data_IF_181831455603
#
_entry.id   IF_181831455603
#
_cell.length_a   1.000
_cell.length_b   1.000
_cell.length_c   1.000
_cell.angle_alpha   90.00
_cell.angle_beta   90.00
_cell.angle_gamma   90.00
#
_symmetry.space_group_name_H-M   'P 1'
#
loop_
_entity.id
_entity.type
_entity.pdbx_description
1 polymer ?
#
# COMPACT_ATOMS: atom_id res chain seq x y z
N UNK A 1 -7.29 9.87 5.23
CA UNK A 1 -6.19 9.61 4.65
C UNK A 1 -6.47 7.94 4.32
N UNK A 2 -5.24 6.94 3.87
CA UNK A 2 -5.50 5.75 2.85
C UNK A 2 -3.57 5.54 3.56
N UNK A 3 -3.52 4.46 4.26
CA UNK A 3 -2.78 3.84 4.61
C UNK A 3 -2.44 2.34 4.41
N UNK A 4 -1.35 2.36 4.03
CA UNK A 4 -0.84 0.67 4.21
C UNK A 4 0.48 0.18 4.70
N UNK A 5 0.49 -0.64 4.91
CA UNK A 5 2.23 -1.00 5.33
C UNK A 5 2.17 -2.71 6.07
N UNK A 6 3.52 -2.70 6.43
CA UNK A 6 3.84 -4.28 6.83
C UNK A 6 4.34 -4.19 7.77
N UNK A 7 4.56 -4.94 8.62
CA UNK A 7 5.74 -5.34 10.09
C UNK A 7 6.01 -6.43 9.66
N UNK A 8 7.55 -6.16 9.80
CA UNK A 8 8.76 -7.45 9.97
C UNK A 8 8.17 -8.20 11.06
N UNK A 9 7.83 -9.56 10.48
CA UNK A 9 7.92 -10.62 10.84
C UNK A 9 6.29 -11.24 11.49
N UNK A 10 5.76 -12.07 12.00
CA UNK A 10 4.95 -12.68 12.40
C UNK A 10 4.30 -12.97 13.80
N UNK A 11 3.20 -13.23 13.64
CA UNK A 11 2.72 -13.50 15.37
C UNK A 11 2.31 -12.23 15.93
N UNK A 12 2.30 -12.70 17.61
CA UNK A 12 2.04 -11.32 18.62
C UNK A 12 3.00 -10.09 18.80
N UNK A 13 4.34 -10.37 18.73
CA UNK A 13 5.21 -9.52 18.93
C UNK A 13 4.90 -8.39 17.13
N UNK A 14 4.39 -9.10 16.14
CA UNK A 14 4.50 -7.47 15.11
C UNK A 14 3.15 -7.45 15.32
N UNK A 15 2.15 -7.77 15.76
CA UNK A 15 0.54 -7.59 16.22
C UNK A 15 0.96 -6.41 17.37
N UNK A 16 1.72 -6.22 18.03
CA UNK A 16 1.73 -5.45 19.09
C UNK A 16 2.25 -4.25 18.59
N UNK A 17 3.48 -4.49 17.36
CA UNK A 17 4.38 -2.93 17.04
C UNK A 17 3.23 -2.84 15.54
N UNK A 18 2.75 -3.15 15.38
CA UNK A 18 1.18 -2.88 14.49
C UNK A 18 0.32 -1.79 15.09
N UNK A 19 -0.45 -2.33 16.22
CA UNK A 19 -0.89 -1.83 16.99
C UNK A 19 -0.42 -0.23 17.81
N UNK A 20 0.67 -0.19 17.86
CA UNK A 20 1.67 0.68 18.19
C UNK A 20 1.49 1.62 17.64
N UNK A 21 2.23 1.52 16.29
CA UNK A 21 2.11 2.06 15.54
C UNK A 21 1.02 2.54 14.56
N UNK A 22 0.01 1.82 14.72
CA UNK A 22 -1.43 2.42 13.90
C UNK A 22 -2.14 3.66 14.96
N UNK A 23 -1.67 3.36 16.32
CA UNK A 23 -1.93 4.65 17.42
C UNK A 23 -1.35 5.80 17.23
N UNK A 24 0.27 5.63 16.65
CA UNK A 24 1.24 6.79 16.96
C UNK A 24 0.67 7.43 15.64
N UNK A 25 0.10 6.92 14.36
CA UNK A 25 0.16 7.33 13.39
C UNK A 25 -1.58 8.43 13.47
N UNK A 26 -2.13 7.47 14.39
CA UNK A 26 -3.76 8.31 14.00
C UNK A 26 -3.44 9.88 15.03
N UNK A 27 -2.58 9.65 16.04
CA UNK A 27 -2.10 10.84 16.10
C UNK A 27 -1.53 12.16 15.85
N UNK A 28 -0.45 11.70 14.74
CA UNK A 28 0.45 12.14 13.59
C UNK A 28 -0.63 12.80 12.61
N UNK A 29 -1.36 12.25 12.32
CA UNK A 29 -2.70 12.41 11.32
C UNK A 29 -3.34 13.89 11.15
N UNK A 30 -3.36 13.44 12.62
CA UNK A 30 -4.34 15.26 13.60
C UNK A 30 -3.60 16.21 13.50
N UNK A 31 -2.31 16.35 13.36
CA UNK A 31 -1.06 18.11 13.48
C UNK A 31 -1.79 18.29 11.43
N UNK A 32 -1.99 17.63 10.75
CA UNK A 32 -2.49 17.75 9.36
C UNK A 32 -1.15 18.24 8.42
N UNK A 33 0.05 17.72 9.02
CA UNK A 33 1.59 18.01 8.01
C UNK A 33 1.33 16.73 6.92
N UNK A 34 2.37 17.25 6.09
CA UNK A 34 2.36 16.61 4.92
C UNK A 34 2.63 15.46 4.94
N UNK A 35 2.57 14.63 3.87
CA UNK A 35 2.72 13.24 3.96
C UNK A 35 4.35 12.22 4.51
N UNK A 36 5.06 13.29 3.78
CA UNK A 36 6.88 13.10 3.78
C UNK A 36 7.21 13.46 5.69
N UNK A 37 6.30 14.39 6.34
CA UNK A 37 6.60 15.09 7.28
C UNK A 37 5.89 13.93 8.63
N UNK A 38 4.51 13.10 8.31
CA UNK A 38 3.77 12.48 8.85
C UNK A 38 4.82 11.06 8.88
N UNK A 39 5.43 10.41 8.11
CA UNK A 39 6.26 9.23 7.95
C UNK A 39 7.56 9.86 8.95
N UNK A 40 8.25 11.20 8.40
CA UNK A 40 9.15 11.25 9.45
C UNK A 40 8.96 11.13 10.93
N UNK A 41 8.01 11.91 11.06
CA UNK A 41 7.64 12.09 12.46
C UNK A 41 7.29 10.50 12.87
N UNK A 42 6.44 10.17 12.91
CA UNK A 42 6.35 8.48 13.05
C UNK A 42 7.65 7.73 12.98
N UNK A 43 8.85 7.96 12.28
CA UNK A 43 10.22 7.37 12.66
C UNK A 43 10.59 7.58 13.45
N UNK A 44 10.62 8.73 13.86
CA UNK A 44 11.38 9.27 15.47
C UNK A 44 10.41 8.99 16.49
N UNK A 45 9.53 8.36 16.27
CA UNK A 45 8.91 7.99 17.34
C UNK A 45 8.84 6.37 17.40
N UNK A 46 9.18 6.13 16.45
CA UNK A 46 9.10 4.45 16.42
C UNK A 46 10.16 4.12 16.67
N UNK A 47 11.31 4.32 16.20
CA UNK A 47 12.83 4.16 15.86
C UNK A 47 13.27 3.28 17.11
N UNK A 48 13.09 3.60 18.81
CA UNK A 48 13.70 2.86 19.45
C UNK A 48 12.75 1.79 20.11
N UNK A 49 11.51 1.63 19.55
CA UNK A 49 11.00 0.00 19.86
C UNK A 49 11.53 -0.66 18.58
N UNK A 50 11.26 -0.49 17.48
CA UNK A 50 11.74 -0.84 16.20
C UNK A 50 12.86 -1.61 16.15
N UNK A 51 13.90 -0.87 16.47
CA UNK A 51 15.26 -1.00 16.71
C UNK A 51 15.47 -2.20 18.15
N UNK A 52 15.09 -2.18 19.09
CA UNK A 52 15.06 -2.91 20.55
C UNK A 52 14.96 -4.18 19.68
N UNK A 53 13.28 -4.26 18.92
CA UNK A 53 13.24 -5.32 18.54
C UNK A 53 13.50 -6.33 17.27
N UNK A 54 14.56 -5.78 16.76
CA UNK A 54 14.88 -5.77 15.48
C UNK A 54 14.07 -6.11 14.43
N UNK A 55 13.24 -5.19 14.25
CA UNK A 55 11.99 -5.24 13.31
C UNK A 55 12.37 -3.68 12.60
N UNK A 56 11.66 -3.65 11.33
CA UNK A 56 11.26 -2.31 10.76
C UNK A 56 9.67 -2.79 9.79
N UNK A 57 9.47 -1.76 9.60
CA UNK A 57 7.78 -0.94 8.97
C UNK A 57 8.14 -0.97 7.43
N UNK A 58 7.82 -1.28 6.57
CA UNK A 58 7.14 -0.50 5.67
C UNK A 58 5.90 0.12 5.57
N UNK A 59 5.65 1.22 5.08
CA UNK A 59 4.45 1.92 5.00
C UNK A 59 4.63 3.19 3.87
N UNK A 60 2.74 3.22 2.91
CA UNK A 60 2.60 3.84 2.40
C UNK A 60 1.69 4.75 3.48
N UNK A 61 1.84 6.06 2.81
CA UNK A 61 0.94 6.91 3.75
C UNK A 61 -0.23 7.45 2.36
N UNK A 62 -1.05 8.01 2.22
CA UNK A 62 -1.74 9.30 1.10
C UNK A 62 -2.94 9.79 1.78
N UNK A 63 -2.74 11.28 1.86
CA UNK A 63 -4.08 12.02 2.12
C UNK A 63 -4.73 12.32 0.40
N UNK A 64 -5.80 12.78 0.56
CA UNK A 64 -7.09 12.93 -0.78
C UNK A 64 -7.67 14.31 -0.44
N UNK A 65 -7.94 15.14 -0.82
CA UNK A 65 -8.76 16.47 -0.79
C UNK A 65 -9.65 15.84 -1.79
N UNK A 66 -10.76 16.41 -1.35
CA UNK A 66 -11.50 16.13 -2.57
C UNK A 66 -12.34 17.83 -2.89
N UNK A 67 -11.95 18.54 -2.49
CA UNK A 67 -12.30 19.95 -2.90
C UNK A 67 -11.47 20.02 -4.38
N UNK A 68 -9.77 19.43 -3.98
CA UNK A 68 -9.07 19.95 -5.09
C UNK A 68 -8.56 18.62 -6.03
N UNK A 69 -9.09 17.90 -5.35
CA UNK A 69 -8.99 16.47 -5.69
C UNK A 69 -7.83 15.75 -6.05
N UNK A 70 -7.07 16.65 -5.42
CA UNK A 70 -5.24 15.87 -4.85
C UNK A 70 -5.15 14.85 -3.80
N UNK A 71 -4.39 14.09 -4.73
CA UNK A 71 -3.52 13.20 -3.61
C UNK A 71 -2.00 12.91 -3.30
N UNK A 72 -1.85 13.25 -2.32
CA UNK A 72 -0.52 13.49 -1.78
C UNK A 72 -0.12 12.61 -1.19
N UNK A 73 0.99 12.17 -1.08
CA UNK A 73 1.56 10.66 -0.64
C UNK A 73 3.19 10.50 -0.51
N UNK A 74 3.18 9.32 0.73
CA UNK A 74 5.11 9.28 0.48
C UNK A 74 5.38 8.26 0.80
N UNK A 75 6.38 7.59 0.83
CA UNK A 75 6.41 6.14 0.94
C UNK A 75 7.47 5.82 1.77
N UNK A 76 7.35 5.45 2.67
CA UNK A 76 8.43 4.13 3.64
C UNK A 76 8.88 2.59 2.77
N UNK A 77 9.47 2.55 1.76
CA UNK A 77 9.90 1.48 1.14
C UNK A 77 8.92 0.33 0.92
N UNK A 78 7.61 0.78 0.73
CA UNK A 78 6.32 0.10 0.69
C UNK A 78 6.18 -0.35 -0.84
N UNK A 79 5.66 -1.70 -0.97
CA UNK A 79 4.84 -1.61 -2.77
C UNK A 79 3.84 -0.31 -3.33
N UNK A 80 4.49 0.46 -3.96
CA UNK A 80 3.73 1.54 -4.81
C UNK A 80 2.44 1.01 -5.11
N UNK A 81 1.30 2.19 -4.34
CA UNK A 81 0.23 1.75 -5.33
C UNK A 81 0.22 2.09 -6.69
N UNK A 82 -0.80 1.24 -7.57
CA UNK A 82 -1.47 1.68 -8.77
C UNK A 82 -2.12 2.13 -8.99
N UNK A 83 -2.13 3.11 -9.56
CA UNK A 83 -2.89 4.50 -10.19
C UNK A 83 -3.82 4.06 -11.37
N UNK A 84 -4.53 3.55 -11.97
CA UNK A 84 -5.33 3.60 -13.13
C UNK A 84 -5.68 4.86 -13.03
N UNK A 85 -5.47 5.51 -14.33
CA UNK A 85 -5.63 7.27 -15.03
C UNK A 85 -6.67 6.72 -16.26
N UNK A 86 -7.67 6.95 -16.15
CA UNK A 86 -8.97 6.96 -17.00
C UNK A 86 -8.87 7.64 -17.86
N UNK A 87 -8.45 8.92 -18.15
CA UNK A 87 -8.47 9.70 -19.40
C UNK A 87 -7.24 8.89 -20.48
N UNK A 88 -5.94 8.52 -19.76
CA UNK A 88 -4.74 8.13 -21.00
C UNK A 88 -5.00 6.39 -21.13
N UNK A 89 -5.39 5.65 -20.26
CA UNK A 89 -6.10 4.18 -19.91
C UNK A 89 -4.58 3.91 -19.66
N UNK A 90 -4.03 3.89 -18.81
CA UNK A 90 -2.63 3.74 -18.50
C UNK A 90 -2.78 3.26 -16.24
N UNK A 91 -1.77 2.77 -15.80
CA UNK A 91 -1.27 2.41 -14.65
C UNK A 91 0.19 3.01 -15.02
N UNK A 92 0.41 3.91 -13.61
CA UNK A 92 0.98 4.50 -13.17
C UNK A 92 1.53 3.84 -11.65
N UNK A 93 2.46 3.65 -11.08
CA UNK A 93 3.27 3.34 -10.00
C UNK A 93 3.03 4.73 -9.10
N UNK A 94 2.84 5.45 -7.95
CA UNK A 94 2.83 6.28 -7.15
C UNK A 94 3.65 5.79 -6.52
N UNK A 95 4.97 6.03 -6.23
CA UNK A 95 6.25 6.24 -5.83
C UNK A 95 7.00 7.78 -5.42
N UNK A 96 7.96 7.54 -4.18
CA UNK A 96 8.85 7.99 -4.07
C UNK A 96 9.52 7.97 -2.78
N UNK A 97 10.82 8.68 -3.18
CA UNK A 97 11.96 8.31 -2.25
C UNK A 97 11.70 8.34 -0.52
N UNK A 98 12.10 7.08 -0.10
CA UNK A 98 11.76 7.24 1.23
C UNK A 98 12.31 5.86 1.85
N UNK A 99 12.92 5.45 3.23
CA UNK A 99 13.60 4.40 3.78
C UNK A 99 12.57 3.72 4.62
N UNK A 100 12.68 2.67 4.86
CA UNK A 100 11.87 1.58 5.90
C UNK A 100 11.60 2.43 7.22
N UNK A 101 10.65 2.40 7.97
CA UNK A 101 10.61 3.27 8.95
C UNK A 101 11.26 1.89 10.25
N UNK A 102 12.15 2.67 11.13
CA UNK A 102 12.53 1.97 12.40
C UNK A 102 13.89 1.42 11.93
N UNK A 103 14.42 1.81 10.50
CA UNK A 103 16.25 1.50 10.61
C UNK A 103 17.28 2.37 10.39
N UNK A 104 17.03 3.90 10.31
CA UNK A 104 17.90 4.90 10.41
C UNK A 104 17.03 6.17 10.45
N UNK A 105 17.25 6.53 11.72
CA UNK A 105 16.47 7.78 12.84
C UNK A 105 17.08 8.89 11.61
N UNK A 106 17.65 9.12 11.02
CA UNK A 106 17.52 10.86 10.46
C UNK A 106 16.73 10.66 8.92
N UNK A 107 16.04 9.64 8.45
CA UNK A 107 15.45 8.91 7.69
C UNK A 107 14.61 10.32 6.83
N UNK A 108 15.06 10.46 5.47
CA UNK A 108 14.22 11.47 4.66
C UNK A 108 13.18 10.42 4.03
N UNK A 109 11.90 11.43 3.70
CA UNK A 109 10.64 11.05 2.73
C UNK A 109 10.44 12.29 2.16
N UNK A 110 10.65 11.81 0.34
CA UNK A 110 9.40 12.77 -0.02
C UNK A 110 8.15 12.74 -0.07
N UNK A 111 7.43 13.79 -0.33
CA UNK A 111 6.31 14.19 -0.95
C UNK A 111 6.09 13.92 -2.53
N UNK A 112 5.40 13.05 -3.05
CA UNK A 112 4.37 12.85 -4.22
C UNK A 112 3.09 14.07 -4.25
N UNK A 113 2.64 14.67 -4.86
CA UNK A 113 1.08 15.01 -5.46
C UNK A 113 0.80 14.44 -6.69
N UNK A 114 -0.74 14.06 -6.66
CA UNK A 114 -1.44 13.79 -8.01
C UNK A 114 -2.41 14.39 -8.03
N UNK A 115 -3.19 15.02 -9.17
CA UNK A 115 -4.56 15.23 -9.48
C UNK A 115 -5.67 14.09 -10.07
N UNK A 116 -6.50 13.39 -9.21
CA UNK A 116 -7.26 12.14 -9.71
C UNK A 116 -8.47 13.13 -10.49
N UNK A 117 -8.69 12.40 -11.23
CA UNK A 117 -10.15 12.73 -12.19
C UNK A 117 -10.94 11.70 -11.61
N UNK A 118 -12.58 11.83 -12.40
CA UNK A 118 -13.51 10.91 -12.15
C UNK A 118 -12.92 9.71 -12.80
N UNK A 119 -13.52 8.75 -12.29
CA UNK A 119 -13.07 7.09 -12.88
C UNK A 119 -11.65 6.55 -12.49
N UNK A 120 -10.86 8.05 -12.43
CA UNK A 120 -9.45 6.93 -11.80
C UNK A 120 -9.97 6.19 -10.65
N UNK A 121 -8.48 5.02 -10.38
CA UNK A 121 -8.79 4.15 -9.90
C UNK A 121 -7.17 4.14 -8.70
N UNK A 122 -7.25 4.01 -7.97
CA UNK A 122 -6.18 3.64 -6.39
C UNK A 122 -5.84 2.00 -6.36
N UNK A 123 -4.92 1.35 -6.43
CA UNK A 123 -5.27 -0.07 -5.80
C UNK A 123 -3.79 0.22 -5.37
N UNK A 124 -4.59 0.10 -3.71
CA UNK A 124 -3.14 -0.20 -2.57
C UNK A 124 -2.92 -2.32 -2.26
N UNK A 125 -2.11 -2.44 -2.38
CA UNK A 125 -1.64 -3.95 -2.08
C UNK A 125 -0.59 -4.21 -1.17
N UNK A 126 -0.25 -5.83 -0.65
CA UNK A 126 0.89 -5.86 0.40
C UNK A 126 1.49 -6.81 -0.88
N UNK A 127 2.99 -7.35 -0.11
CA UNK A 127 3.59 -8.10 -1.34
C UNK A 127 2.73 -9.46 -1.29
N UNK A 128 2.37 -10.07 0.20
CA UNK A 128 1.30 -10.96 0.22
C UNK A 128 0.37 -11.50 -1.15
N UNK A 129 0.56 -10.16 -1.77
CA UNK A 129 -0.37 -10.38 -3.26
C UNK A 129 0.27 -11.04 -4.01
N UNK A 130 1.28 -10.13 -4.65
CA UNK A 130 2.47 -10.71 -5.78
C UNK A 130 3.30 -11.77 -5.45
N UNK A 131 3.85 -12.12 -4.53
CA UNK A 131 4.85 -12.91 -3.92
C UNK A 131 4.10 -14.32 -3.85
N UNK A 132 2.71 -14.66 -3.98
CA UNK A 132 1.89 -15.56 -3.61
C UNK A 132 2.47 -16.33 -4.81
N UNK A 133 2.65 -17.43 -4.53
CA UNK A 133 2.99 -18.85 -5.31
C UNK A 133 2.11 -20.35 -6.25
N UNK A 134 2.42 -20.40 -7.04
CA UNK A 134 1.35 -21.33 -7.72
C UNK A 134 1.84 -22.87 -7.51
N UNK A 135 1.19 -24.06 -7.46
CA UNK A 135 1.95 -25.23 -7.57
C UNK A 135 3.25 -25.41 -8.18
N UNK A 136 3.86 -24.76 -9.11
CA UNK A 136 4.83 -24.77 -9.90
C UNK A 136 6.00 -23.99 -9.23
N UNK A 137 5.77 -23.08 -8.50
CA UNK A 137 6.53 -21.99 -7.73
C UNK A 137 6.38 -20.86 -8.56
N UNK A 138 5.79 -20.90 -9.34
CA UNK A 138 5.46 -19.08 -10.16
C UNK A 138 5.39 -18.38 -9.23
N UNK A 139 5.93 -16.78 -9.14
CA UNK A 139 5.13 -16.06 -8.29
C UNK A 139 4.25 -15.60 -9.47
N UNK A 140 2.75 -14.90 -8.05
CA UNK A 140 1.35 -13.89 -9.19
C UNK A 140 2.31 -12.84 -9.92
N UNK A 141 3.16 -12.16 -9.07
CA UNK A 141 4.06 -10.69 -9.76
C UNK A 141 2.84 -9.77 -9.87
N UNK A 142 3.97 -8.45 -9.99
CA UNK A 142 3.18 -7.50 -10.14
C UNK A 142 2.66 -7.20 -11.34
N UNK A 143 3.54 -8.02 -12.62
CA UNK A 143 2.97 -7.55 -14.10
C UNK A 143 2.06 -7.82 -14.37
N UNK A 144 2.01 -9.35 -13.50
CA UNK A 144 0.38 -9.95 -13.69
C UNK A 144 -0.53 -9.12 -13.21
N UNK A 145 -0.55 -8.31 -12.07
CA UNK A 145 -1.24 -7.30 -10.88
C UNK A 145 -1.74 -5.97 -12.30
N UNK A 146 -0.90 -5.85 -12.58
CA UNK A 146 -0.71 -4.52 -13.59
C UNK A 146 -1.74 -5.26 -14.74
N UNK A 147 -1.70 -5.91 -15.70
CA UNK A 147 -2.59 -6.60 -16.53
C UNK A 147 -3.57 -6.80 -15.98
N UNK A 148 -4.34 -7.50 -14.98
CA UNK A 148 -5.51 -7.83 -14.63
C UNK A 148 -6.21 -6.25 -14.80
N UNK A 149 -5.39 -5.96 -13.39
CA UNK A 149 -6.23 -4.32 -13.20
C UNK A 149 -6.38 -3.41 -14.36
N UNK A 150 -5.66 -3.73 -15.67
CA UNK A 150 -5.67 -2.45 -16.81
C UNK A 150 -7.11 -3.06 -17.45
N UNK A 151 -6.66 -4.69 -17.43
CA UNK A 151 -8.63 -5.23 -18.26
C UNK A 151 -9.90 -4.68 -17.24
N UNK A 152 -9.89 -4.71 -15.71
CA UNK A 152 -10.61 -4.97 -15.24
C UNK A 152 -11.39 -3.36 -15.38
N UNK A 153 -10.51 -2.00 -15.19
CA UNK A 153 -10.31 -0.58 -15.48
C UNK A 153 -11.15 -0.14 -16.35
N UNK A 154 -11.05 -1.42 -17.69
CA UNK A 154 -11.92 -0.83 -18.92
C UNK A 154 -13.29 -0.73 -19.23
N UNK A 155 -13.62 -1.54 -18.15
CA UNK A 155 -14.98 -2.32 -17.62
C UNK A 155 -15.49 -1.17 -16.53
N UNK A 156 -16.97 -0.96 -16.26
CA UNK A 156 -17.63 -0.46 -15.95
C UNK A 156 -17.59 -1.16 -14.67
N UNK A 157 -16.43 -1.34 -14.05
CA UNK A 157 -16.99 -2.26 -12.46
C UNK A 157 -16.68 -1.57 -11.72
N UNK A 158 -17.38 -2.03 -10.27
CA UNK A 158 -17.65 -1.37 -9.18
C UNK A 158 -16.26 -1.45 -8.24
N UNK A 159 -15.62 -0.73 -7.70
CA UNK A 159 -14.80 -1.16 -6.73
C UNK A 159 -14.56 -2.24 -6.01
N UNK A 160 -16.24 -2.61 -5.76
CA UNK A 160 -16.29 -4.02 -4.74
C UNK A 160 -15.56 -5.50 -5.54
N UNK A 161 -16.28 -5.14 -6.89
CA UNK A 161 -16.50 -6.19 -8.07
C UNK A 161 -14.92 -6.21 -8.51
N UNK A 162 -14.07 -4.95 -8.97
CA UNK A 162 -13.04 -5.25 -9.22
C UNK A 162 -11.82 -6.03 -8.12
N UNK A 163 -11.99 -5.44 -6.63
CA UNK A 163 -11.54 -6.16 -5.58
C UNK A 163 -11.90 -7.66 -5.61
N UNK A 164 -13.26 -8.19 -5.66
CA UNK A 164 -13.67 -9.51 -6.04
C UNK A 164 -12.90 -10.27 -7.00
N UNK A 165 -12.92 -9.75 -8.06
CA UNK A 165 -12.38 -10.11 -9.42
C UNK A 165 -11.17 -10.47 -9.20
N UNK A 166 -10.18 -9.41 -8.57
CA UNK A 166 -8.54 -9.79 -8.35
C UNK A 166 -8.65 -10.78 -7.44
N UNK A 167 -9.08 -11.26 -6.35
CA UNK A 167 -8.84 -12.68 -5.24
C UNK A 167 -9.25 -13.61 -5.87
N UNK A 168 -10.85 -13.44 -7.48
CA UNK A 168 -10.34 -14.71 -7.50
C UNK A 168 -9.60 -15.21 -8.51
N UNK A 169 -8.63 -14.29 -8.96
CA UNK A 169 -7.71 -14.18 -10.17
C UNK A 169 -6.78 -15.08 -9.47
N UNK A 170 -6.35 -14.29 -7.86
CA UNK A 170 -5.12 -14.93 -7.16
C UNK A 170 -5.66 -16.42 -7.05
N UNK A 171 -7.04 -16.09 -6.49
CA UNK A 171 -7.26 -18.18 -5.96
C UNK A 171 -7.27 -18.73 -7.43
N UNK A 172 -7.75 -18.83 -8.31
CA UNK A 172 -7.61 -19.27 -9.71
C UNK A 172 -5.96 -19.79 -9.75
N UNK A 173 -5.20 -18.45 -10.16
CA UNK A 173 -3.54 -18.72 -9.96
C UNK A 173 -3.22 -19.46 -9.07
N UNK A 174 -3.52 -19.62 -7.47
CA UNK A 174 -2.98 -20.87 -6.70
C UNK A 174 -3.13 -21.74 -6.66
N UNK A 175 -4.81 -22.32 -7.06
CA UNK A 175 -5.30 -23.64 -7.17
C UNK A 175 -6.00 -23.58 -5.86
N UNK A 176 -6.31 -24.87 -5.13
CA UNK A 176 -7.87 -25.50 -4.20
C UNK A 176 -6.37 -25.27 -3.25
N UNK A 177 -4.92 -25.58 -2.86
CA UNK A 177 -4.05 -25.65 -2.09
C UNK A 177 -3.59 -24.91 -1.81
N UNK A 178 -4.52 -23.71 -0.98
CA UNK A 178 -3.73 -22.57 -0.88
C UNK A 178 -3.35 -22.04 0.54
N UNK A 179 -2.17 -22.31 0.59
CA UNK A 179 -0.89 -21.48 1.82
C UNK A 179 -0.62 -20.24 1.26
N UNK A 180 -0.98 -19.48 1.60
CA UNK A 180 -0.64 -17.79 1.54
C UNK A 180 0.50 -18.12 2.55
N UNK A 181 1.91 -17.40 1.82
CA UNK A 181 3.09 -17.72 2.78
C UNK A 181 2.92 -16.30 3.43
N UNK A 182 1.77 -15.64 3.41
CA UNK A 182 2.16 -14.46 3.80
C UNK A 182 0.15 -13.92 3.74
N UNK A 183 0.25 -12.34 4.45
CA UNK A 183 -1.10 -11.90 4.88
C UNK A 183 -1.39 -10.56 3.43
N UNK A 184 -2.30 -11.65 2.58
CA UNK A 184 -2.51 -10.49 0.80
C UNK A 184 -3.56 -9.75 1.62
N UNK A 185 -3.44 -7.94 1.41
CA UNK A 185 -4.44 -6.96 1.32
C UNK A 185 -4.42 -6.43 0.33
N UNK A 186 -5.65 -6.00 0.19
CA UNK A 186 -5.93 -4.86 -0.89
C UNK A 186 -7.02 -4.07 -0.87
N UNK A 187 -6.66 -2.70 -0.98
CA UNK A 187 -7.31 -1.64 -0.76
C UNK A 187 -7.95 -1.08 -2.06
N UNK A 188 -8.72 -0.64 -2.90
CA UNK A 188 -9.24 0.15 -3.98
C UNK A 188 -10.17 0.75 -3.87
N UNK A 189 -9.58 2.27 -4.23
CA UNK A 189 -10.23 3.84 -4.45
C UNK A 189 -10.36 4.08 -5.40
N UNK A 190 -11.64 4.36 -5.47
CA UNK A 190 -12.05 4.34 -7.19
C UNK A 190 -12.88 6.24 -6.73
N UNK A 191 -12.82 7.14 -7.93
CA UNK A 191 -13.25 8.43 -7.62
C UNK A 191 -14.49 8.03 -8.42
N UNK A 192 -15.87 8.60 -8.33
CA UNK A 192 -17.22 8.31 -8.66
C UNK A 192 -17.25 9.81 -9.83
#
# INVERSE_FOLDING_TARGET
>A
ALVIGDVMGKGIPAGLLMTMLRGMLRAEVLTGLPPNRILHDLNQLAINDLDQSHRFVTLFYSDYDPRTRKLRFANAAHNPPLLWKSSDQKIIKLDTEGFVIGLQKDAQYSCGEIKLNEKDLVLYYTDGVIDTSNSLGERFDEERLIKILSKLCKQSYSSQEILNKIFKKLDDFTGQNRHLEDDASIVVFQLK
#
